data_IF_870140765989
#
_entry.id   IF_870140765989
#
_cell.length_a   1.000
_cell.length_b   1.000
_cell.length_c   1.000
_cell.angle_alpha   90.00
_cell.angle_beta   90.00
_cell.angle_gamma   90.00
#
_symmetry.space_group_name_H-M   'P 1'
#
loop_
_entity.id
_entity.type
_entity.pdbx_description
1 polymer ?
#
# COMPACT_ATOMS: atom_id res chain seq x y z
N UNK A 1 -20.20 -8.80 5.79
CA UNK A 1 -19.10 -9.16 6.58
C UNK A 1 -19.42 -8.94 7.67
N UNK A 2 -19.44 -10.69 8.67
CA UNK A 2 -19.11 -10.10 9.76
C UNK A 2 -17.82 -10.22 10.83
N UNK A 3 -17.61 -10.03 11.89
CA UNK A 3 -16.03 -9.94 12.53
C UNK A 3 -16.21 -11.90 12.50
N UNK A 4 -15.34 -12.59 12.10
CA UNK A 4 -15.13 -14.11 12.13
C UNK A 4 -14.43 -14.65 13.42
N UNK A 5 -13.06 -14.63 12.97
CA UNK A 5 -11.91 -14.52 14.51
C UNK A 5 -11.17 -13.77 14.67
N UNK A 6 -11.04 -13.45 15.94
CA UNK A 6 -9.74 -12.29 16.47
C UNK A 6 -8.65 -12.36 16.91
N UNK A 7 -7.99 -12.03 16.84
CA UNK A 7 -6.50 -11.72 17.29
C UNK A 7 -6.39 -11.02 17.93
N UNK A 8 -6.09 -10.94 19.80
CA UNK A 8 -5.46 -10.24 20.25
C UNK A 8 -4.05 -10.21 20.61
N UNK A 9 -3.53 -9.21 19.62
CA UNK A 9 -1.63 -8.85 19.66
C UNK A 9 -1.31 -7.87 19.75
N UNK A 10 -0.06 -7.61 20.39
CA UNK A 10 -0.06 -5.90 21.13
C UNK A 10 1.53 -5.92 20.30
N UNK A 11 2.16 -6.85 19.94
CA UNK A 11 3.46 -6.73 19.18
C UNK A 11 3.47 -6.91 17.69
N UNK A 12 4.69 -6.45 17.04
CA UNK A 12 5.17 -6.58 15.58
C UNK A 12 5.54 -8.82 16.04
N UNK A 13 6.18 -8.79 16.59
CA UNK A 13 6.80 -10.15 17.00
C UNK A 13 5.52 -11.24 16.79
N UNK A 14 4.89 -11.28 17.98
CA UNK A 14 3.55 -12.15 17.88
C UNK A 14 2.76 -12.06 16.93
N UNK A 15 2.31 -11.43 16.13
CA UNK A 15 1.83 -10.53 14.70
C UNK A 15 2.49 -11.90 13.59
N UNK A 16 4.15 -11.52 13.93
CA UNK A 16 4.73 -12.34 12.92
C UNK A 16 5.26 -14.09 13.12
N UNK A 17 4.87 -14.15 14.37
CA UNK A 17 4.69 -15.26 14.99
C UNK A 17 3.16 -16.35 14.29
N UNK A 18 2.25 -15.70 14.82
CA UNK A 18 1.00 -15.92 14.59
C UNK A 18 0.63 -15.96 12.74
N UNK A 19 1.38 -15.27 11.91
CA UNK A 19 1.72 -15.47 10.63
C UNK A 19 2.37 -16.81 10.26
N UNK A 20 3.47 -16.77 10.71
CA UNK A 20 4.37 -18.17 10.48
C UNK A 20 3.64 -19.78 10.80
N UNK A 21 2.77 -19.47 11.93
CA UNK A 21 2.24 -20.91 11.81
C UNK A 21 0.91 -21.15 10.86
N UNK A 22 0.13 -19.71 10.54
CA UNK A 22 -1.20 -19.92 10.22
C UNK A 22 -1.48 -19.71 8.99
N UNK A 23 -0.14 -18.64 8.15
CA UNK A 23 -0.31 -18.02 6.88
C UNK A 23 -0.71 -19.04 6.02
N UNK A 24 -0.75 -20.31 5.68
CA UNK A 24 -0.81 -21.35 4.89
C UNK A 24 -2.06 -22.12 4.87
N UNK A 25 -2.80 -21.57 6.36
CA UNK A 25 -3.83 -22.89 6.80
C UNK A 25 -5.10 -21.72 6.81
N UNK A 26 -4.85 -20.60 7.47
CA UNK A 26 -6.04 -19.60 7.43
C UNK A 26 -6.27 -19.17 6.60
N UNK A 27 -7.98 -18.42 6.31
CA UNK A 27 -8.52 -18.06 5.13
C UNK A 27 -8.54 -16.61 5.37
N UNK A 28 -8.33 -15.72 7.14
CA UNK A 28 -8.89 -14.66 7.45
C UNK A 28 -8.39 -14.36 8.62
N UNK A 29 -8.37 -13.26 9.43
CA UNK A 29 -7.73 -13.44 10.88
C UNK A 29 -8.33 -11.52 10.78
N UNK A 30 -8.96 -10.92 11.82
CA UNK A 30 -9.31 -9.97 12.76
C UNK A 30 -8.30 -9.52 13.55
N UNK A 31 -7.76 -8.23 13.30
CA UNK A 31 -6.93 -7.86 14.11
C UNK A 31 -6.88 -6.44 14.76
N UNK A 32 -6.58 -6.07 16.26
CA UNK A 32 -6.29 -4.36 16.11
C UNK A 32 -5.33 -3.46 15.64
N UNK A 33 -5.32 -2.68 15.29
CA UNK A 33 -4.26 -1.45 15.47
C UNK A 33 -4.36 -0.41 16.49
N UNK A 34 -2.99 -0.35 16.74
CA UNK A 34 -3.45 0.99 17.74
C UNK A 34 -2.22 2.53 16.80
N UNK A 35 -2.08 3.83 17.53
CA UNK A 35 -1.49 4.49 17.23
C UNK A 35 -0.60 4.57 18.17
N UNK A 36 -0.14 3.75 19.73
CA UNK A 36 0.61 4.07 20.60
C UNK A 36 1.62 3.08 20.14
N UNK A 37 3.09 3.89 20.04
CA UNK A 37 3.78 2.49 20.04
C UNK A 37 3.85 1.75 21.07
N UNK A 38 3.53 1.00 22.36
CA UNK A 38 3.10 0.71 23.04
C UNK A 38 2.42 -0.54 22.40
N UNK A 39 1.83 -0.48 21.55
CA UNK A 39 1.09 -2.06 20.62
C UNK A 39 1.58 -1.95 19.07
N UNK A 40 0.59 -2.94 18.59
CA UNK A 40 0.85 -2.93 16.89
C UNK A 40 0.36 -1.90 16.28
N UNK A 41 1.41 -1.32 15.59
CA UNK A 41 0.89 0.00 14.64
C UNK A 41 0.29 -0.52 13.55
N UNK A 42 -0.28 0.09 12.25
CA UNK A 42 -0.71 -0.12 11.63
C UNK A 42 -0.23 -0.72 10.43
N UNK A 43 1.43 -0.08 10.01
CA UNK A 43 2.55 -0.19 9.18
C UNK A 43 2.95 -1.71 9.58
N UNK A 44 3.40 -1.53 10.62
CA UNK A 44 4.06 -2.73 11.35
C UNK A 44 3.07 -3.93 10.86
N UNK A 45 1.58 -3.98 11.09
CA UNK A 45 0.46 -4.89 10.81
C UNK A 45 0.65 -5.37 9.62
N UNK A 46 0.67 -4.47 8.29
CA UNK A 46 0.62 -4.23 6.86
C UNK A 46 1.69 -5.10 6.53
N UNK A 47 3.40 -4.77 7.58
CA UNK A 47 4.81 -5.26 6.93
C UNK A 47 4.68 -6.42 7.21
N UNK A 48 4.19 -7.37 8.05
CA UNK A 48 4.53 -8.85 8.69
C UNK A 48 3.63 -9.39 7.74
N UNK A 49 2.00 -8.74 7.20
CA UNK A 49 0.91 -9.22 6.19
C UNK A 49 1.80 -9.75 4.89
N UNK A 50 3.00 -8.91 3.79
CA UNK A 50 3.13 -9.05 2.98
C UNK A 50 4.36 -9.62 3.30
N UNK A 51 4.95 -9.79 4.59
CA UNK A 51 6.07 -10.76 4.44
C UNK A 51 5.65 -12.14 4.11
N UNK A 52 4.53 -12.50 3.98
CA UNK A 52 3.51 -13.95 4.07
C UNK A 52 2.75 -14.14 3.43
N UNK A 53 2.68 -13.16 2.06
CA UNK A 53 1.84 -12.95 1.17
C UNK A 53 0.16 -12.82 2.03
N UNK A 54 -0.29 -12.10 2.61
CA UNK A 54 -1.22 -11.75 3.14
C UNK A 54 -1.36 -10.09 3.07
N UNK A 55 -2.45 -9.55 3.04
CA UNK A 55 -3.08 -8.13 2.49
C UNK A 55 -4.25 -7.65 3.68
N UNK A 56 -4.52 -6.21 4.42
CA UNK A 56 -5.21 -5.97 4.66
C UNK A 56 -6.50 -5.84 3.75
N UNK A 57 -7.73 -5.68 4.38
CA UNK A 57 -8.76 -5.17 3.53
C UNK A 57 -10.09 -4.16 4.23
N UNK A 58 -11.30 -4.60 4.98
CA UNK A 58 -11.85 -4.18 5.49
C UNK A 58 -11.63 -3.89 6.92
N UNK A 59 -11.87 -2.48 7.22
CA UNK A 59 -12.00 -2.58 9.04
C UNK A 59 -13.57 -1.98 9.59
N UNK A 60 -13.69 -2.57 10.70
CA UNK A 60 -15.03 -2.76 11.46
C UNK A 60 -15.17 -2.33 12.68
N UNK A 61 -15.88 -1.36 13.48
CA UNK A 61 -15.68 -1.61 15.12
C UNK A 61 -16.71 -2.47 15.59
N UNK A 62 -16.39 -3.13 16.75
CA UNK A 62 -17.12 -4.10 17.16
C UNK A 62 -16.11 -4.04 18.73
N UNK A 63 -17.21 -3.82 19.97
CA UNK A 63 -16.84 -4.13 21.30
C UNK A 63 -15.88 -2.50 21.52
N UNK A 64 -16.26 -1.54 21.28
CA UNK A 64 -15.03 -0.22 21.07
C UNK A 64 -13.96 -0.54 20.68
N UNK A 65 -13.45 -1.05 20.00
CA UNK A 65 -12.22 -0.87 19.15
C UNK A 65 -12.48 -1.48 17.94
N UNK A 66 -11.55 -1.05 16.74
CA UNK A 66 -11.75 -0.98 15.27
C UNK A 66 -10.78 -2.21 15.07
N UNK A 67 -11.32 -3.21 14.46
CA UNK A 67 -11.12 -4.70 14.03
C UNK A 67 -10.45 -4.11 12.23
N UNK A 68 -9.31 -4.78 11.52
CA UNK A 68 -8.97 -4.80 10.70
C UNK A 68 -8.93 -6.23 10.35
N UNK A 69 -9.57 -6.67 9.03
CA UNK A 69 -9.17 -7.81 8.50
C UNK A 69 -7.96 -7.94 7.49
N UNK A 70 -7.19 -9.62 8.20
CA UNK A 70 -6.11 -9.60 7.06
C UNK A 70 -6.72 -10.78 6.45
N UNK A 71 -5.83 -11.45 5.32
CA UNK A 71 -5.88 -12.48 4.24
C UNK A 71 -5.24 -12.49 3.36
N UNK A 72 -4.57 -14.16 2.74
CA UNK A 72 -3.96 -13.97 1.78
C UNK A 72 -4.36 -13.38 0.63
N UNK A 73 -3.28 -12.63 0.13
CA UNK A 73 -3.50 -11.99 -1.42
C UNK A 73 -3.96 -12.97 -2.31
N UNK A 74 -5.16 -12.98 -3.12
CA UNK A 74 -5.63 -13.58 -4.32
C UNK A 74 -4.53 -13.17 -5.47
N UNK A 75 -4.26 -14.18 -6.48
CA UNK A 75 -3.44 -14.29 -7.15
C UNK A 75 -3.66 -13.25 -8.45
N UNK A 76 -5.09 -12.63 -8.56
CA UNK A 76 -5.25 -11.51 -9.58
C UNK A 76 -5.38 -9.85 -8.50
N UNK A 77 -5.31 -10.01 -7.45
CA UNK A 77 -5.51 -9.20 -6.40
C UNK A 77 -4.85 -7.82 -7.16
N UNK A 78 -5.11 -6.81 -6.95
CA UNK A 78 -4.38 -5.13 -7.63
C UNK A 78 -3.29 -4.99 -6.70
N UNK A 79 -2.18 -4.46 -7.24
CA UNK A 79 -1.02 -4.31 -6.35
C UNK A 79 -0.74 -2.68 -5.98
N UNK A 80 -0.90 -1.89 -5.28
CA UNK A 80 -0.48 -0.25 -5.16
C UNK A 80 1.28 -0.32 -5.42
N UNK A 81 1.44 0.55 -6.04
CA UNK A 81 3.34 0.95 -5.87
C UNK A 81 3.51 0.75 -4.72
N UNK A 82 2.71 2.02 -3.67
CA UNK A 82 3.39 1.84 -2.00
C UNK A 82 3.35 0.47 -1.59
N UNK A 83 3.00 -0.80 -1.75
CA UNK A 83 2.93 -1.75 -1.36
C UNK A 83 3.58 -2.98 -1.98
N UNK A 84 3.92 -2.44 -3.18
CA UNK A 84 5.25 -2.86 -3.75
C UNK A 84 6.61 -2.32 -3.48
N UNK A 85 6.68 -1.04 -2.71
CA UNK A 85 8.24 -0.54 -2.17
C UNK A 85 8.10 -1.25 -0.82
N UNK A 86 7.14 -1.48 -0.14
CA UNK A 86 7.29 -2.23 1.16
C UNK A 86 7.70 -3.05 0.86
N UNK A 87 7.60 -4.38 0.15
CA UNK A 87 7.88 -5.53 -0.62
C UNK A 87 9.63 -5.26 -0.02
N UNK A 88 9.67 -4.25 -1.35
CA UNK A 88 11.16 -4.18 -1.74
C UNK A 88 11.91 -3.92 -0.45
N UNK A 89 11.49 -3.17 0.30
CA UNK A 89 12.47 -2.57 1.76
C UNK A 89 12.03 -3.85 2.51
N UNK A 90 11.62 -4.70 2.65
CA UNK A 90 11.44 -6.09 3.37
C UNK A 90 12.30 -6.94 2.90
N UNK A 91 12.33 -7.23 1.36
CA UNK A 91 13.13 -7.97 0.75
C UNK A 91 14.78 -7.42 1.31
N UNK A 92 14.99 -6.55 1.03
CA UNK A 92 16.26 -5.52 1.45
C UNK A 92 16.82 -5.62 2.82
N UNK A 93 15.76 -5.58 3.95
CA UNK A 93 16.18 -6.35 5.40
C UNK A 93 16.28 -7.70 5.49
N UNK A 94 15.96 -8.23 4.27
CA UNK A 94 15.89 -10.21 4.50
C UNK A 94 14.98 -10.84 5.43
N UNK A 95 13.77 -9.53 5.76
CA UNK A 95 12.08 -9.99 6.41
C UNK A 95 11.27 -11.09 5.48
N UNK A 96 11.41 -10.77 4.29
CA UNK A 96 10.34 -11.33 3.08
C UNK A 96 10.30 -12.87 3.16
N UNK A 97 9.33 -13.86 3.36
CA UNK A 97 9.36 -15.39 3.27
C UNK A 97 8.89 -15.40 1.63
N UNK A 98 9.33 -16.92 1.53
CA UNK A 98 8.74 -17.76 0.28
C UNK A 98 7.41 -17.20 -0.19
N UNK A 99 6.95 -17.43 1.18
CA UNK A 99 5.35 -17.16 1.12
C UNK A 99 4.86 -16.01 0.55
N UNK A 100 5.51 -15.01 0.66
CA UNK A 100 5.47 -12.93 0.31
C UNK A 100 5.99 -13.39 -1.02
N UNK A 101 7.08 -14.01 -1.06
CA UNK A 101 7.77 -13.29 -3.09
C UNK A 101 6.53 -14.30 -3.63
N UNK A 102 6.27 -15.71 -3.49
CA UNK A 102 5.67 -16.36 -4.58
C UNK A 102 4.32 -15.24 -4.55
N UNK A 103 3.87 -14.37 -4.28
CA UNK A 103 2.66 -13.45 -4.40
C UNK A 103 3.12 -12.24 -5.62
N UNK A 104 4.62 -12.27 -5.27
CA UNK A 104 4.78 -10.76 -5.66
C UNK A 104 4.30 -10.34 -7.22
N UNK A 105 3.85 -9.58 -7.62
CA UNK A 105 3.59 -8.84 -8.78
C UNK A 105 4.63 -9.02 -9.88
N UNK A 106 4.52 -8.27 -11.03
CA UNK A 106 5.54 -7.70 -11.76
C UNK A 106 6.15 -6.43 -10.86
N UNK A 107 6.83 -5.67 -10.57
CA UNK A 107 7.77 -4.78 -10.08
C UNK A 107 7.49 -4.02 -10.70
N UNK A 108 7.39 -4.07 -11.76
CA UNK A 108 7.85 -3.01 -13.54
C UNK A 108 6.69 -2.04 -12.72
N UNK A 109 7.14 -0.59 -13.10
CA UNK A 109 6.01 0.27 -13.28
C UNK A 109 6.05 1.24 -14.86
N UNK A 110 5.28 1.42 -15.25
CA UNK A 110 4.65 2.62 -16.36
C UNK A 110 3.97 3.57 -16.13
N UNK A 111 3.69 4.21 -16.80
CA UNK A 111 2.96 5.50 -16.58
C UNK A 111 2.41 5.36 -18.34
N UNK A 112 0.78 5.90 -17.92
CA UNK A 112 0.12 5.52 -19.30
C UNK A 112 0.72 6.38 -20.43
N UNK A 113 0.61 6.08 -21.54
CA UNK A 113 0.70 7.48 -22.77
C UNK A 113 -0.17 8.51 -22.58
N UNK A 114 -1.25 8.60 -21.94
CA UNK A 114 -2.12 9.77 -21.91
C UNK A 114 -1.68 10.82 -20.50
N UNK A 115 -1.55 9.79 -19.66
CA UNK A 115 -1.05 10.45 -18.54
C UNK A 115 0.65 11.20 -18.70
N UNK A 116 1.03 10.61 -19.35
CA UNK A 116 2.94 11.40 -19.69
C UNK A 116 2.41 12.26 -20.97
N UNK A 117 1.69 12.36 -21.97
CA UNK A 117 1.50 13.43 -22.57
C UNK A 117 0.39 14.48 -21.88
N UNK A 118 -0.16 14.37 -20.95
CA UNK A 118 -0.83 15.56 -19.81
C UNK A 118 0.29 16.23 -19.46
N UNK A 119 1.30 15.30 -18.49
CA UNK A 119 2.10 15.84 -18.04
C UNK A 119 3.31 16.80 -18.91
N UNK A 120 3.29 16.34 -19.82
CA UNK A 120 4.17 17.17 -21.45
C UNK A 120 3.83 18.16 -21.69
N UNK A 121 2.31 18.23 -21.79
CA UNK A 121 1.88 19.36 -22.34
C UNK A 121 1.57 20.80 -21.74
N UNK A 122 2.86 20.83 -20.66
CA UNK A 122 2.88 22.01 -20.22
C UNK A 122 4.59 22.31 -19.59
N UNK A 123 4.94 23.21 -19.86
CA UNK A 123 6.23 23.12 -19.78
C UNK A 123 6.90 23.38 -18.11
N UNK A 124 6.03 24.16 -17.73
CA UNK A 124 6.31 24.48 -16.19
C UNK A 124 5.96 23.13 -15.50
N UNK A 125 4.63 22.56 -15.56
CA UNK A 125 4.49 20.83 -14.99
C UNK A 125 5.46 19.63 -15.69
N UNK A 126 6.05 19.83 -16.46
CA UNK A 126 6.82 18.79 -16.67
C UNK A 126 8.35 19.20 -16.41
N UNK A 127 9.06 20.61 -16.63
CA UNK A 127 10.10 20.69 -15.79
C UNK A 127 9.93 20.50 -14.19
N UNK A 128 8.92 20.50 -13.08
CA UNK A 128 9.10 20.16 -12.18
C UNK A 128 8.71 18.81 -11.99
N UNK A 129 8.04 18.08 -12.63
CA UNK A 129 7.54 16.52 -12.59
C UNK A 129 9.26 15.72 -12.69
N UNK A 130 10.46 16.11 -13.24
CA UNK A 130 11.76 15.69 -13.65
C UNK A 130 12.37 15.39 -12.27
N UNK A 131 12.12 16.83 -11.20
CA UNK A 131 12.64 16.91 -10.08
C UNK A 131 11.92 15.86 -9.14
N UNK A 132 10.72 15.50 -8.73
CA UNK A 132 10.13 15.10 -8.14
C UNK A 132 10.88 13.72 -7.75
N UNK A 133 10.88 13.16 -6.54
CA UNK A 133 11.29 11.62 -6.42
C UNK A 133 10.80 10.61 -7.12
N UNK A 134 11.46 9.56 -7.04
CA UNK A 134 10.87 8.42 -8.14
C UNK A 134 9.60 7.71 -7.48
N UNK A 135 9.50 7.77 -6.04
CA UNK A 135 8.92 6.94 -5.63
C UNK A 135 7.80 7.97 -5.14
N UNK A 136 7.65 9.01 -4.92
CA UNK A 136 6.88 9.51 -4.71
C UNK A 136 5.63 10.00 -6.67
N UNK A 137 6.60 10.08 -7.84
CA UNK A 137 5.94 9.86 -8.73
C UNK A 137 5.46 8.15 -9.10
N UNK A 138 5.99 7.40 -8.57
CA UNK A 138 5.15 6.54 -8.85
C UNK A 138 3.70 5.90 -7.36
N UNK A 139 4.18 6.71 -6.57
CA UNK A 139 2.94 5.94 -6.21
C UNK A 139 1.96 7.47 -6.04
N UNK A 140 2.12 8.23 -6.61
CA UNK A 140 0.91 9.23 -7.21
C UNK A 140 0.15 9.05 -8.14
N UNK A 141 1.03 8.13 -9.20
CA UNK A 141 0.79 8.11 -10.91
C UNK A 141 -0.04 6.93 -10.83
N UNK A 142 0.69 5.76 -9.99
CA UNK A 142 -0.25 4.45 -9.50
C UNK A 142 -2.13 4.74 -8.82
N UNK A 143 -2.01 5.59 -8.24
CA UNK A 143 -3.26 6.37 -7.56
C UNK A 143 -4.05 6.87 -7.96
N UNK A 144 -3.86 7.38 -9.67
CA UNK A 144 -4.12 8.24 -10.56
C UNK A 144 -4.69 6.93 -11.59
N UNK A 145 -3.93 6.42 -11.88
CA UNK A 145 -4.26 5.23 -13.31
C UNK A 145 -4.82 4.09 -12.80
N UNK A 146 -4.84 3.74 -11.64
CA UNK A 146 -5.70 2.33 -10.63
C UNK A 146 -6.83 2.77 -10.85
N UNK A 147 -7.47 3.71 -10.60
CA UNK A 147 -9.08 4.39 -10.29
C UNK A 147 -9.90 4.50 -11.80
N UNK A 148 -8.95 4.68 -13.12
CA UNK A 148 -9.69 4.90 -14.29
C UNK A 148 -10.72 4.23 -14.49
N UNK A 149 -10.32 2.30 -14.76
CA UNK A 149 -11.55 1.83 -15.10
C UNK A 149 -13.08 1.90 -14.18
N UNK A 150 -12.87 1.78 -12.65
CA UNK A 150 -14.02 1.95 -12.26
C UNK A 150 -14.68 3.17 -12.09
N UNK A 151 -13.48 4.24 -12.17
CA UNK A 151 -14.48 5.52 -11.87
C UNK A 151 -13.43 7.05 -12.62
N UNK A 152 -14.06 6.90 -14.17
CA UNK A 152 -13.37 7.71 -14.73
C UNK A 152 -13.10 9.76 -14.54
N UNK A 153 -14.57 9.69 -13.77
CA UNK A 153 -14.53 10.87 -13.20
C UNK A 153 -13.01 11.26 -12.32
N UNK A 154 -13.24 10.59 -11.33
CA UNK A 154 -12.09 10.22 -10.22
C UNK A 154 -11.28 10.07 -10.62
N UNK A 155 -10.65 9.30 -11.56
CA UNK A 155 -9.30 9.48 -12.54
C UNK A 155 -9.01 10.87 -13.13
N UNK A 156 -9.85 11.54 -13.83
CA UNK A 156 -9.30 13.37 -14.09
C UNK A 156 -9.47 14.05 -12.84
N UNK A 157 -10.17 14.55 -11.80
CA UNK A 157 -10.08 14.79 -11.29
C UNK A 157 -8.63 14.74 -10.23
N UNK A 158 -7.97 13.56 -10.00
CA UNK A 158 -7.35 12.61 -9.76
C UNK A 158 -5.59 13.30 -10.13
N UNK A 159 -5.80 13.03 -11.74
CA UNK A 159 -4.90 13.51 -13.00
C UNK A 159 -4.65 15.29 -12.43
N UNK A 160 -6.11 15.83 -12.72
CA UNK A 160 -6.03 17.10 -12.60
C UNK A 160 -5.29 18.04 -11.58
N UNK A 161 -5.56 17.14 -10.60
CA UNK A 161 -4.68 17.47 -8.75
C UNK A 161 -3.56 17.26 -9.08
N UNK A 162 -2.96 16.07 -9.77
CA UNK A 162 -1.82 15.95 -9.72
C UNK A 162 -0.96 17.07 -10.43
N UNK A 163 -1.29 17.29 -11.91
CA UNK A 163 -0.80 18.40 -12.53
C UNK A 163 -0.36 20.11 -12.06
N UNK A 164 -1.79 20.16 -11.34
CA UNK A 164 -1.75 21.25 -10.85
C UNK A 164 -0.88 21.79 -9.56
N UNK A 165 -0.65 20.31 -8.42
CA UNK A 165 0.51 19.89 -7.75
C UNK A 165 1.71 20.08 -7.60
N UNK A 166 2.06 19.93 -9.13
CA UNK A 166 3.47 19.26 -9.63
C UNK A 166 3.95 21.01 -10.56
N UNK A 167 2.73 21.49 -10.96
CA UNK A 167 2.70 22.75 -11.64
C UNK A 167 3.57 23.75 -10.38
N UNK A 168 2.97 23.80 -9.14
CA UNK A 168 2.82 24.65 -7.99
C UNK A 168 4.41 24.08 -7.34
N UNK A 169 5.05 22.75 -7.77
CA UNK A 169 6.39 22.23 -6.77
C UNK A 169 6.06 21.95 -5.56
N UNK A 170 4.76 21.44 -5.35
CA UNK A 170 4.13 20.92 -4.05
C UNK A 170 3.39 19.24 -4.10
N UNK A 171 4.20 18.60 -3.56
CA UNK A 171 4.14 17.27 -2.93
C UNK A 171 3.30 17.25 -2.21
N UNK A 172 1.90 16.25 -2.50
CA UNK A 172 0.89 15.84 -1.19
C UNK A 172 0.54 14.37 -0.91
N UNK A 173 -0.15 14.37 -0.16
CA UNK A 173 -0.53 12.81 0.52
C UNK A 173 0.54 12.19 0.98
N UNK A 174 0.18 10.73 1.65
CA UNK A 174 1.10 9.58 1.93
C UNK A 174 2.04 9.38 1.22
N UNK A 175 2.98 9.22 0.77
CA UNK A 175 3.65 8.52 -0.28
C UNK A 175 4.87 7.72 0.45
N UNK A 176 5.91 7.79 1.65
CA UNK A 176 6.89 7.04 2.18
C UNK A 176 6.76 6.98 3.31
N UNK A 177 5.15 6.18 3.77
CA UNK A 177 5.06 5.58 5.03
C UNK A 177 6.03 6.18 6.38
N UNK A 178 5.64 7.52 6.22
CA UNK A 178 6.41 8.41 7.95
C UNK A 178 7.96 8.36 7.48
N UNK A 179 8.45 7.65 6.60
CA UNK A 179 9.63 7.92 6.02
C UNK A 179 10.77 6.64 6.24
N UNK A 180 9.97 5.59 6.58
CA UNK A 180 10.21 4.17 6.47
C UNK A 180 10.76 4.00 4.86
N UNK A 181 10.38 4.37 3.75
CA UNK A 181 10.75 4.22 2.53
C UNK A 181 11.58 5.34 1.61
N UNK A 182 12.19 6.13 2.12
CA UNK A 182 13.01 6.83 1.91
C UNK A 182 14.28 5.92 2.25
#
# INVERSE_FOLDING_TARGET
MEITERLHTTSREQWREWLAENHSTKREIWISTTKSPDGLLYLDAVEEALCFGWIDSTIKAGEGVMWRRFSPRRKRSPWTELNKERCRRLERLGLMTDAGRAVLPDMDFQIDEDVLAALQSDDAVWQNFQTLPALYVRVRIDNVQNIRKRDPEAYQRRLQKFIENTRNGIMYGEWHDNGRLL
#
